data_IF_051958648934
#
_entry.id   IF_051958648934
#
_cell.length_a   1.000
_cell.length_b   1.000
_cell.length_c   1.000
_cell.angle_alpha   90.00
_cell.angle_beta   90.00
_cell.angle_gamma   90.00
#
_symmetry.space_group_name_H-M   'P 1'
#
loop_
_entity.id
_entity.type
_entity.pdbx_description
1 polymer ?
#
# COMPACT_ATOMS: atom_id res chain seq x y z
N UNK A 1 -7.49 -9.01 -31.98
CA UNK A 1 -6.32 -8.16 -32.60
C UNK A 1 -6.65 -6.57 -32.65
N UNK A 2 -6.15 -5.37 -32.30
CA UNK A 2 -6.31 -4.44 -31.94
C UNK A 2 -6.20 -3.82 -33.57
N UNK A 3 -7.87 -3.66 -34.37
CA UNK A 3 -7.50 -3.50 -35.40
C UNK A 3 -7.65 -1.94 -35.57
N UNK A 4 -8.04 -0.69 -34.77
CA UNK A 4 -8.57 0.55 -34.86
C UNK A 4 -6.82 0.99 -34.31
N UNK A 5 -6.60 1.86 -34.77
CA UNK A 5 -4.99 2.76 -34.62
C UNK A 5 -5.13 3.70 -33.28
N UNK A 6 -6.27 3.86 -32.60
CA UNK A 6 -6.96 4.04 -31.11
C UNK A 6 -6.93 2.86 -29.82
N UNK A 7 -6.77 1.43 -30.34
CA UNK A 7 -6.73 0.22 -29.96
C UNK A 7 -5.52 0.05 -29.27
N UNK A 8 -4.94 -0.07 -30.44
CA UNK A 8 -3.22 -0.48 -30.58
C UNK A 8 -2.57 0.67 -29.55
N UNK A 9 -2.79 1.99 -29.75
CA UNK A 9 -2.06 2.92 -29.06
C UNK A 9 -2.61 2.74 -27.67
N UNK A 10 -3.73 2.44 -26.93
CA UNK A 10 -4.16 2.00 -25.68
C UNK A 10 -3.67 0.87 -25.25
N UNK A 11 -3.75 -0.34 -25.87
CA UNK A 11 -2.35 -1.21 -25.37
C UNK A 11 -0.93 -1.13 -25.06
N UNK A 12 -0.34 0.34 -25.72
CA UNK A 12 1.11 0.47 -25.48
C UNK A 12 0.97 1.61 -24.26
N UNK A 13 -0.22 1.84 -24.02
CA UNK A 13 -0.58 3.18 -22.78
C UNK A 13 -0.49 2.46 -21.32
N UNK A 14 -1.06 1.24 -21.96
CA UNK A 14 -1.81 0.02 -20.39
C UNK A 14 -0.84 -0.65 -20.30
N UNK A 15 -0.18 -1.17 -21.07
CA UNK A 15 1.38 -1.84 -20.27
C UNK A 15 2.46 -0.99 -20.16
N UNK A 16 2.70 0.38 -20.14
CA UNK A 16 3.60 0.97 -19.72
C UNK A 16 2.95 1.17 -17.94
N UNK A 17 1.56 1.66 -17.96
CA UNK A 17 1.13 1.76 -16.77
C UNK A 17 0.86 0.87 -15.58
N UNK A 18 0.47 -0.21 -15.88
CA UNK A 18 0.73 -1.70 -15.87
C UNK A 18 1.94 -1.82 -14.65
N UNK A 19 3.38 -1.56 -15.55
CA UNK A 19 4.40 -1.84 -15.11
C UNK A 19 4.76 -0.80 -13.77
N UNK A 20 4.13 0.34 -13.83
CA UNK A 20 4.55 1.33 -12.89
C UNK A 20 3.79 1.13 -11.85
N UNK A 21 2.26 0.50 -11.77
CA UNK A 21 1.65 0.18 -11.03
C UNK A 21 1.77 -1.19 -9.78
N UNK A 22 2.37 -1.89 -10.62
CA UNK A 22 2.90 -3.46 -10.33
C UNK A 22 4.08 -2.91 -9.39
N UNK A 23 4.98 -2.01 -9.75
CA UNK A 23 6.10 -1.81 -8.88
C UNK A 23 5.51 -1.00 -7.62
N UNK A 24 5.13 0.32 -7.70
CA UNK A 24 3.96 0.60 -6.36
C UNK A 24 3.34 -0.46 -5.64
N UNK A 25 2.61 -1.35 -6.19
CA UNK A 25 1.69 -2.07 -5.58
C UNK A 25 2.81 -3.04 -4.93
N UNK A 26 3.40 -3.86 -5.14
CA UNK A 26 4.68 -4.33 -4.50
C UNK A 26 5.15 -4.02 -3.36
N UNK A 27 5.86 -2.50 -3.42
CA UNK A 27 6.18 -2.05 -2.49
C UNK A 27 5.93 -1.46 -1.15
N UNK A 28 4.06 -1.52 -1.66
CA UNK A 28 3.30 -1.03 -1.00
C UNK A 28 2.78 -2.58 0.15
N UNK A 29 2.77 -3.62 -0.70
CA UNK A 29 2.51 -4.77 -0.13
C UNK A 29 3.34 -5.38 1.03
N UNK A 30 4.75 -5.24 0.56
CA UNK A 30 6.11 -5.52 1.34
C UNK A 30 6.15 -4.57 2.70
N UNK A 31 5.76 -3.47 2.36
CA UNK A 31 5.36 -2.26 3.70
C UNK A 31 4.75 -2.88 4.78
N UNK A 32 3.45 -3.10 4.43
CA UNK A 32 2.47 -3.60 5.19
C UNK A 32 2.20 -5.00 5.37
N UNK A 33 3.17 -5.97 4.86
CA UNK A 33 3.50 -7.22 5.75
C UNK A 33 5.22 -6.82 6.67
N UNK A 34 5.71 -6.19 6.07
CA UNK A 34 6.76 -5.93 7.15
C UNK A 34 5.96 -4.79 8.59
N UNK A 35 5.04 -3.63 8.63
CA UNK A 35 4.38 -3.64 9.57
C UNK A 35 3.44 -4.70 10.09
N UNK A 36 3.23 -5.82 9.34
CA UNK A 36 1.86 -6.56 10.28
C UNK A 36 3.40 -7.30 11.14
N UNK A 37 4.30 -8.14 10.56
CA UNK A 37 5.28 -8.88 11.07
C UNK A 37 6.28 -8.02 12.36
N UNK A 38 6.17 -6.64 12.15
CA UNK A 38 6.75 -5.90 13.51
C UNK A 38 5.14 -6.02 14.72
N UNK A 39 4.47 -5.49 13.98
CA UNK A 39 3.30 -5.90 15.23
C UNK A 39 3.11 -7.72 15.92
N UNK A 40 4.01 -8.33 15.67
CA UNK A 40 3.50 -9.52 15.78
C UNK A 40 5.12 -9.57 16.78
N UNK A 41 6.08 -9.02 16.46
CA UNK A 41 6.92 -8.88 17.31
C UNK A 41 6.46 -8.26 18.77
N UNK A 42 7.06 -8.59 19.94
CA UNK A 42 7.09 -7.95 20.94
C UNK A 42 7.54 -6.31 21.30
N UNK A 43 8.00 -5.79 20.32
CA UNK A 43 8.73 -4.54 19.92
C UNK A 43 8.19 -3.34 19.65
N UNK A 44 7.53 -2.83 20.47
CA UNK A 44 6.09 -1.38 20.48
C UNK A 44 7.37 -0.67 19.85
N UNK A 45 8.34 -0.16 19.76
CA UNK A 45 9.13 1.12 19.15
C UNK A 45 9.37 0.53 17.71
N UNK A 46 9.81 -0.60 17.49
CA UNK A 46 9.78 -0.90 16.15
C UNK A 46 8.20 -1.16 15.38
N UNK A 47 7.87 -1.13 15.85
CA UNK A 47 6.60 -1.33 15.32
C UNK A 47 5.56 0.01 15.15
N UNK A 48 5.38 1.29 15.66
CA UNK A 48 5.34 1.65 15.63
C UNK A 48 6.15 2.98 14.46
N UNK A 49 7.41 2.82 14.27
CA UNK A 49 8.15 3.10 12.94
C UNK A 49 7.35 2.58 11.67
N UNK A 50 7.71 1.44 11.69
CA UNK A 50 7.06 0.55 10.63
C UNK A 50 5.41 0.88 10.15
N UNK A 51 4.41 0.94 10.88
CA UNK A 51 3.31 0.94 10.97
C UNK A 51 3.48 2.06 10.14
N UNK A 52 3.59 3.21 10.99
CA UNK A 52 3.63 4.96 10.12
C UNK A 52 4.44 4.89 9.11
N UNK A 53 5.41 4.10 8.66
CA UNK A 53 6.09 4.06 7.46
C UNK A 53 5.00 4.04 6.11
N UNK A 54 4.44 2.65 6.58
CA UNK A 54 3.10 1.80 5.58
C UNK A 54 2.33 3.04 5.45
N UNK A 55 1.79 3.78 6.84
CA UNK A 55 1.13 4.76 6.48
C UNK A 55 1.45 5.97 5.72
N UNK A 56 1.90 6.30 5.43
CA UNK A 56 3.24 7.27 4.87
C UNK A 56 3.01 6.50 3.04
N UNK A 57 3.48 5.48 3.27
CA UNK A 57 3.18 5.13 1.62
C UNK A 57 2.02 4.75 0.73
N UNK A 58 1.07 4.72 2.14
CA UNK A 58 -0.52 4.21 1.44
C UNK A 58 -1.29 5.41 1.25
N UNK A 59 -0.65 6.51 1.66
CA UNK A 59 -1.72 7.89 1.88
C UNK A 59 -0.83 8.21 0.46
N UNK A 60 0.63 8.11 -0.35
CA UNK A 60 0.82 8.34 -1.42
C UNK A 60 0.76 7.81 -2.44
N UNK A 61 0.33 6.07 -1.95
CA UNK A 61 -0.30 5.59 -3.50
C UNK A 61 -1.66 5.90 -3.58
N UNK A 62 -2.42 6.48 -2.47
CA UNK A 62 -3.64 6.76 -2.89
C UNK A 62 -3.98 8.22 -3.67
N UNK A 63 -3.00 8.88 -3.99
CA UNK A 63 -2.74 10.58 -3.82
C UNK A 63 -2.17 10.41 -5.04
N UNK A 64 -1.50 9.07 -5.94
CA UNK A 64 -1.22 8.91 -7.28
C UNK A 64 -2.01 7.96 -8.24
N UNK A 65 -3.56 7.81 -7.03
CA UNK A 65 -4.68 6.77 -7.85
C UNK A 65 -4.41 5.25 -8.17
N UNK A 66 -3.25 5.03 -7.11
CA UNK A 66 -2.80 3.56 -7.31
C UNK A 66 -3.55 2.41 -6.64
N UNK A 67 -4.36 3.02 -5.42
CA UNK A 67 -5.23 2.58 -4.81
C UNK A 67 -6.45 3.41 -4.56
N UNK A 68 -7.47 3.07 -4.21
CA UNK A 68 -8.41 3.65 -3.74
C UNK A 68 -8.72 4.54 -2.44
N UNK A 69 -8.95 5.82 -2.47
CA UNK A 69 -8.85 6.33 -0.85
C UNK A 69 -9.52 5.64 0.18
N UNK A 70 -10.56 5.15 -0.36
CA UNK A 70 -11.14 3.73 0.80
C UNK A 70 -10.38 2.93 1.22
N UNK A 71 -9.77 2.35 0.20
CA UNK A 71 -8.94 1.17 0.42
C UNK A 71 -7.75 1.76 1.06
N UNK A 72 -6.91 2.47 0.96
CA UNK A 72 -6.11 2.97 1.63
C UNK A 72 -6.57 3.32 3.30
N UNK A 73 -7.92 4.56 3.56
CA UNK A 73 -8.26 4.52 4.62
C UNK A 73 -8.57 3.04 5.56
N UNK A 74 -9.25 2.11 4.97
CA UNK A 74 -9.20 0.88 5.37
C UNK A 74 -8.06 0.55 5.84
N UNK A 75 -7.16 0.16 5.20
CA UNK A 75 -5.62 -0.94 5.40
C UNK A 75 -5.09 0.22 7.04
N UNK A 76 -4.72 1.62 6.58
CA UNK A 76 -4.57 2.14 7.75
C UNK A 76 -5.07 2.27 8.95
N UNK A 77 -6.64 2.61 9.13
CA UNK A 77 -7.47 1.84 9.76
C UNK A 77 -7.02 0.81 10.43
N UNK A 78 -6.70 -0.35 10.31
CA UNK A 78 -6.44 -1.92 10.78
C UNK A 78 -5.37 -2.10 11.05
N UNK A 79 -4.22 -1.18 10.44
CA UNK A 79 -2.47 -1.17 11.03
C UNK A 79 -2.67 -0.70 12.26
N UNK A 80 -3.79 1.08 12.79
CA UNK A 80 -3.49 1.72 13.50
C UNK A 80 -4.01 1.25 14.67
N UNK A 81 -5.42 0.53 14.68
CA UNK A 81 -6.12 -0.14 15.84
C UNK A 81 -5.37 -1.69 15.70
N UNK A 82 -4.35 -1.92 15.42
CA UNK A 82 -3.61 -2.80 15.57
C UNK A 82 -2.57 -2.66 16.74
N UNK A 83 -2.25 -1.74 15.98
CA UNK A 83 -1.29 -0.87 17.29
C UNK A 83 -1.26 -0.46 18.30
N UNK A 84 -2.49 0.39 18.39
CA UNK A 84 -3.36 0.37 19.72
C UNK A 84 -4.02 -0.30 20.76
N UNK A 85 -4.17 -1.86 20.08
CA UNK A 85 -4.08 -3.03 20.90
C UNK A 85 -3.13 -3.04 21.70
N UNK A 86 -1.64 -3.34 21.37
CA UNK A 86 -0.34 -3.33 22.10
C UNK A 86 -0.06 -2.39 22.92
N UNK A 87 -0.13 -1.04 22.60
CA UNK A 87 -0.24 -0.16 23.52
C UNK A 87 -1.17 -0.33 24.61
N UNK A 88 -2.49 -1.02 24.87
CA UNK A 88 -3.18 -1.12 25.76
C UNK A 88 -2.94 -2.12 26.66
N UNK A 89 -2.36 -3.25 25.96
CA UNK A 89 -1.98 -4.00 27.19
C UNK A 89 -0.39 -4.66 27.75
N UNK A 90 0.26 -3.55 27.44
CA UNK A 90 1.48 -3.18 28.53
C UNK A 90 0.30 -1.37 29.34
#
# INVERSE_FOLDING_TARGET
MANIRSAKKRIRSDARKTIRNRAKKSDLNTSIRNAREALLGNDFELAQEEVMSAVSKLDRAAEKGVIHRNNAARRKSRLMRNLAKISKSE
#
